data_IF_814487681091
#
_entry.id   IF_814487681091
#
_cell.length_a   1.000
_cell.length_b   1.000
_cell.length_c   1.000
_cell.angle_alpha   90.00
_cell.angle_beta   90.00
_cell.angle_gamma   90.00
#
_symmetry.space_group_name_H-M   'P 1'
#
loop_
_entity.id
_entity.type
_entity.pdbx_description
1 polymer ?
#
# COMPACT_ATOMS: atom_id res chain seq x y z
N UNK A 1 10.38 24.21 -48.30
CA UNK A 1 10.63 23.18 -47.44
C UNK A 1 9.22 22.65 -46.46
N UNK A 2 8.73 22.16 -46.32
CA UNK A 2 7.22 22.89 -45.21
C UNK A 2 7.58 21.56 -44.80
N UNK A 3 7.16 21.96 -43.23
CA UNK A 3 8.02 21.19 -42.27
C UNK A 3 6.22 20.44 -41.72
N UNK A 4 5.53 19.36 -41.88
CA UNK A 4 4.52 18.93 -41.63
C UNK A 4 4.90 18.80 -39.82
N UNK A 5 4.21 18.98 -39.12
CA UNK A 5 4.04 18.35 -37.61
C UNK A 5 3.20 17.28 -37.78
N UNK A 6 4.28 16.35 -36.99
CA UNK A 6 3.73 15.24 -36.32
C UNK A 6 3.01 15.48 -34.98
N UNK A 7 1.46 15.56 -35.62
CA UNK A 7 1.01 15.31 -34.06
C UNK A 7 0.82 14.05 -33.74
N UNK A 8 1.59 13.59 -32.26
CA UNK A 8 1.13 12.76 -31.56
C UNK A 8 -0.07 12.75 -30.62
N UNK A 9 -0.86 11.16 -31.21
CA UNK A 9 -2.57 11.92 -30.79
C UNK A 9 -2.23 10.85 -29.35
N UNK A 10 -2.36 11.84 -28.17
CA UNK A 10 -2.34 10.95 -26.99
C UNK A 10 -1.09 11.60 -26.17
N UNK A 11 -0.23 12.68 -26.54
CA UNK A 11 0.78 13.36 -25.72
C UNK A 11 0.60 14.11 -24.51
N UNK A 12 -0.67 14.67 -24.72
CA UNK A 12 -1.09 15.87 -23.45
C UNK A 12 -2.28 15.04 -22.86
N UNK A 13 -2.80 13.73 -23.02
CA UNK A 13 -3.77 13.24 -22.58
C UNK A 13 -3.70 12.79 -20.69
N UNK A 14 -2.20 12.58 -20.77
CA UNK A 14 -2.35 12.44 -19.03
C UNK A 14 -1.67 13.49 -18.38
N UNK A 15 -1.77 14.66 -18.97
CA UNK A 15 -1.43 15.76 -18.10
C UNK A 15 -2.81 17.09 -18.03
N UNK A 16 -3.86 16.50 -19.16
CA UNK A 16 -4.96 17.13 -19.42
C UNK A 16 -6.23 16.21 -18.46
N UNK A 17 -5.42 14.95 -18.96
CA UNK A 17 -7.10 14.54 -18.13
C UNK A 17 -6.57 13.21 -17.20
N UNK A 18 -4.83 13.07 -16.84
CA UNK A 18 -4.60 11.49 -16.54
C UNK A 18 -4.76 12.26 -14.66
N UNK A 19 -5.47 11.60 -14.28
CA UNK A 19 -6.07 11.02 -12.93
C UNK A 19 -4.88 10.21 -12.22
N UNK A 20 -3.98 11.41 -11.16
CA UNK A 20 -2.77 10.82 -10.52
C UNK A 20 -3.10 11.23 -9.23
N UNK A 21 -3.66 10.62 -7.89
CA UNK A 21 -2.93 11.57 -6.85
C UNK A 21 -1.12 11.49 -6.56
N UNK A 22 -0.78 12.46 -6.38
CA UNK A 22 0.76 12.27 -5.81
C UNK A 22 0.42 11.27 -4.38
N UNK A 23 1.13 10.04 -4.10
CA UNK A 23 1.10 8.92 -2.86
C UNK A 23 1.93 10.28 -1.65
N UNK A 24 1.12 11.09 -0.96
CA UNK A 24 2.11 11.48 0.46
C UNK A 24 1.74 10.61 1.56
N UNK A 25 2.14 9.76 1.44
CA UNK A 25 2.84 8.48 2.61
C UNK A 25 3.23 9.42 3.82
N UNK A 26 2.59 9.68 5.32
CA UNK A 26 3.18 9.75 6.26
C UNK A 26 4.03 8.45 6.70
N UNK A 27 3.84 7.37 6.55
CA UNK A 27 5.09 6.46 6.42
C UNK A 27 4.71 5.43 5.76
N UNK A 28 5.82 4.70 5.16
CA UNK A 28 6.23 3.59 4.17
C UNK A 28 5.99 2.29 4.96
N UNK A 29 5.08 1.58 5.00
CA UNK A 29 5.81 -0.16 5.88
C UNK A 29 6.96 -0.61 5.07
N UNK A 30 7.83 -1.58 5.60
CA UNK A 30 8.31 -2.39 4.79
C UNK A 30 7.46 -3.53 4.15
N UNK A 31 8.02 -3.78 2.74
CA UNK A 31 7.15 -4.99 2.22
C UNK A 31 6.98 -6.71 3.34
N UNK A 32 5.99 -7.07 3.44
CA UNK A 32 5.52 -8.49 4.27
C UNK A 32 4.70 -7.80 5.44
N UNK A 33 4.19 -8.75 6.14
CA UNK A 33 3.87 -8.92 7.60
C UNK A 33 4.60 -9.61 8.77
N UNK A 34 5.75 -8.90 9.26
CA UNK A 34 6.43 -9.31 10.62
C UNK A 34 6.22 -8.65 12.01
N UNK A 35 7.09 -9.15 13.05
CA UNK A 35 6.59 -8.50 14.26
C UNK A 35 6.92 -6.98 14.55
N UNK A 36 8.43 -6.91 13.66
CA UNK A 36 8.85 -5.40 13.35
C UNK A 36 7.85 -4.24 12.55
N UNK A 37 7.25 -4.73 11.48
CA UNK A 37 6.79 -4.30 10.67
C UNK A 37 5.26 -3.55 11.81
N UNK A 38 4.59 -4.68 12.43
CA UNK A 38 3.65 -4.15 13.60
C UNK A 38 4.30 -3.26 14.62
N UNK A 39 5.28 -3.46 14.80
CA UNK A 39 6.02 -2.44 15.85
C UNK A 39 5.76 -1.43 15.78
N UNK A 40 6.47 -1.37 14.42
CA UNK A 40 7.17 -0.02 13.26
C UNK A 40 5.75 0.93 13.40
N UNK A 41 4.76 0.22 12.76
CA UNK A 41 3.21 0.92 12.59
C UNK A 41 2.84 1.14 14.05
N UNK A 42 2.71 0.43 15.30
CA UNK A 42 2.31 0.94 16.38
C UNK A 42 3.04 2.63 17.13
N UNK A 43 4.25 2.37 16.72
CA UNK A 43 5.04 3.36 17.21
C UNK A 43 5.26 4.78 16.58
N UNK A 44 5.04 4.41 15.10
CA UNK A 44 4.37 5.87 14.82
C UNK A 44 3.07 6.44 14.71
N UNK A 45 2.36 5.44 14.83
CA UNK A 45 0.66 5.75 15.65
C UNK A 45 0.52 6.29 17.09
N UNK A 46 1.61 6.07 17.51
CA UNK A 46 1.48 6.84 18.86
C UNK A 46 0.52 5.69 19.90
N UNK A 47 0.38 4.46 19.19
CA UNK A 47 -0.68 3.51 19.99
C UNK A 47 -0.20 2.84 21.53
N UNK A 48 -1.09 3.36 22.50
CA UNK A 48 -1.13 2.85 23.88
C UNK A 48 -0.57 1.16 23.56
N UNK A 49 0.44 0.92 24.57
CA UNK A 49 0.85 -0.55 24.67
C UNK A 49 0.26 -1.60 24.56
N UNK A 50 -1.39 -1.20 25.09
CA UNK A 50 -2.23 -2.92 24.99
C UNK A 50 -2.44 -3.13 23.90
N UNK A 51 -2.15 -2.13 22.92
CA UNK A 51 -2.99 -2.34 21.57
C UNK A 51 -1.68 -2.70 20.76
N UNK A 52 -1.05 -2.34 20.89
CA UNK A 52 0.80 -2.94 20.07
C UNK A 52 0.36 -4.84 20.35
N UNK A 53 0.35 -4.94 22.33
CA UNK A 53 0.37 -6.37 22.39
C UNK A 53 -0.68 -7.45 21.86
N UNK A 54 -2.10 -6.59 21.85
CA UNK A 54 -2.99 -6.89 21.06
C UNK A 54 -2.44 -7.37 19.45
N UNK A 55 -2.31 -6.29 18.32
CA UNK A 55 -1.57 -6.75 17.29
C UNK A 55 -0.69 -7.92 16.96
N UNK A 56 0.44 -7.85 17.88
CA UNK A 56 0.87 -8.85 18.06
C UNK A 56 1.18 -10.32 18.26
N UNK A 57 -0.36 -10.61 19.53
CA UNK A 57 -1.25 -11.74 19.15
C UNK A 57 -2.05 -12.24 18.21
N UNK A 58 -2.35 -10.67 17.33
CA UNK A 58 -3.46 -11.65 16.15
C UNK A 58 -2.57 -11.46 15.44
N UNK A 59 -1.64 -11.75 14.93
CA UNK A 59 -0.30 -11.66 14.09
C UNK A 59 -0.44 -13.31 14.22
N UNK A 60 0.65 -13.26 15.56
CA UNK A 60 0.38 -14.73 15.98
C UNK A 60 -0.93 -16.37 15.81
N UNK A 61 -1.96 -15.71 15.98
CA UNK A 61 -2.70 -16.39 15.97
C UNK A 61 -2.88 -16.50 13.73
N UNK A 62 -3.17 -15.11 13.14
CA UNK A 62 -3.19 -15.39 11.84
C UNK A 62 -2.21 -16.03 11.36
N UNK A 63 -0.74 -16.48 11.82
CA UNK A 63 0.37 -17.10 11.28
C UNK A 63 0.14 -18.90 11.99
N UNK A 64 -0.96 -19.07 12.66
CA UNK A 64 -1.01 -20.38 13.15
C UNK A 64 -2.70 -20.96 12.54
N UNK A 65 -3.22 -20.10 11.80
CA UNK A 65 -4.43 -20.37 11.37
C UNK A 65 -3.90 -21.01 9.98
N UNK A 66 -4.36 -22.28 9.14
CA UNK A 66 -4.25 -22.44 7.88
C UNK A 66 -5.59 -21.33 7.43
N UNK A 67 -4.99 -20.88 6.05
CA UNK A 67 -5.73 -19.76 4.86
C UNK A 67 -7.00 -20.38 4.44
N UNK A 68 -8.26 -20.06 4.75
CA UNK A 68 -9.47 -20.93 4.52
C UNK A 68 -9.35 -20.99 2.78
N UNK A 69 -9.88 -22.46 2.43
CA UNK A 69 -10.22 -22.43 1.14
C UNK A 69 -11.24 -22.49 0.16
N UNK A 70 -12.37 -21.93 1.05
CA UNK A 70 -13.59 -21.05 0.29
C UNK A 70 -13.46 -19.74 0.07
N UNK A 71 -14.35 -19.41 -0.94
CA UNK A 71 -14.11 -17.67 -1.51
C UNK A 71 -13.78 -18.31 -2.96
N UNK A 72 -13.81 -16.76 -3.40
CA UNK A 72 -13.25 -16.88 -4.87
C UNK A 72 -11.98 -16.59 -4.76
N UNK A 73 -10.87 -17.25 -6.33
CA UNK A 73 -9.76 -17.13 -6.47
C UNK A 73 -9.58 -15.40 -6.96
N UNK A 74 -8.82 -14.77 -6.48
CA UNK A 74 -8.84 -13.20 -6.26
C UNK A 74 -7.36 -12.62 -6.89
#
# INVERSE_FOLDING_TARGET
>A
MAVTPQISVGDDYKEKYGFFDPEKYVFKAKRGLTEEIVKEISWMKQEPAWMTEMRLRSLRIFQKKAMPTWGADL
#
